data_IF_023272164639
#
_entry.id   IF_023272164639
#
_cell.length_a   1.000
_cell.length_b   1.000
_cell.length_c   1.000
_cell.angle_alpha   90.00
_cell.angle_beta   90.00
_cell.angle_gamma   90.00
#
_symmetry.space_group_name_H-M   'P 1'
#
loop_
_entity.id
_entity.type
_entity.pdbx_description
1 polymer ?
#
# COMPACT_ATOMS: atom_id res chain seq x y z
N UNK A 1 2.72 13.93 25.19
CA UNK A 1 3.11 13.90 23.78
C UNK A 1 2.57 14.95 23.18
N UNK A 2 3.90 15.72 22.55
CA UNK A 2 3.66 16.99 21.08
C UNK A 2 4.02 16.13 19.79
N UNK A 3 3.65 16.52 18.99
CA UNK A 3 3.36 16.15 17.88
C UNK A 3 4.85 16.14 17.19
N UNK A 4 5.73 17.12 17.81
CA UNK A 4 7.28 17.30 17.83
C UNK A 4 8.17 16.16 18.29
N UNK A 5 7.72 15.70 19.34
CA UNK A 5 8.08 14.39 19.94
C UNK A 5 8.23 12.94 18.96
N UNK A 6 6.50 13.16 18.23
CA UNK A 6 6.28 11.88 17.47
C UNK A 6 7.46 11.82 15.86
N UNK A 7 7.48 13.68 15.55
CA UNK A 7 8.50 13.80 14.54
C UNK A 7 9.87 13.26 14.75
N UNK A 8 10.22 13.39 15.82
CA UNK A 8 11.65 13.05 16.32
C UNK A 8 11.46 11.96 16.73
N UNK A 9 10.63 10.59 17.12
CA UNK A 9 11.20 9.26 17.44
C UNK A 9 10.73 8.56 15.96
N UNK A 10 9.75 9.19 15.17
CA UNK A 10 9.84 8.69 13.63
C UNK A 10 11.62 8.81 13.03
N UNK A 11 12.11 9.53 13.14
CA UNK A 11 13.10 10.37 12.43
C UNK A 11 14.06 9.13 12.94
N UNK A 12 14.17 9.23 14.48
CA UNK A 12 14.93 7.97 15.01
C UNK A 12 14.72 6.79 14.44
N UNK A 13 13.61 6.32 14.36
CA UNK A 13 13.74 4.83 13.68
C UNK A 13 14.24 4.77 12.44
N UNK A 14 13.92 5.77 11.19
CA UNK A 14 14.06 5.72 9.83
C UNK A 14 15.71 5.77 9.77
N UNK A 15 15.97 6.91 10.66
CA UNK A 15 17.59 6.91 10.67
C UNK A 15 18.65 5.89 11.57
N UNK A 16 17.65 4.75 11.92
CA UNK A 16 18.12 3.86 12.61
C UNK A 16 19.59 4.13 13.74
N UNK A 17 19.81 5.39 14.23
CA UNK A 17 20.23 5.79 15.00
C UNK A 17 20.19 6.98 15.80
N UNK A 18 20.13 7.44 16.72
CA UNK A 18 19.90 9.29 17.54
C UNK A 18 20.82 9.97 16.69
N UNK A 19 22.17 9.74 16.52
CA UNK A 19 23.35 10.24 15.78
C UNK A 19 22.62 10.76 13.82
N UNK A 20 22.18 9.96 13.89
CA UNK A 20 21.87 9.83 12.14
C UNK A 20 20.81 10.98 12.60
N UNK A 21 19.85 10.13 13.08
CA UNK A 21 18.70 11.29 13.33
C UNK A 21 18.90 12.61 13.48
N UNK A 22 19.40 12.86 14.67
CA UNK A 22 20.03 14.34 14.52
C UNK A 22 20.72 15.12 14.05
N UNK A 23 21.60 14.10 12.64
CA UNK A 23 22.39 15.27 11.40
C UNK A 23 20.94 15.63 10.47
N UNK A 24 19.89 14.75 10.39
CA UNK A 24 18.63 14.58 9.31
C UNK A 24 17.75 16.20 10.06
N UNK A 25 17.58 16.04 11.50
CA UNK A 25 16.88 17.53 11.64
C UNK A 25 17.65 18.62 12.62
N UNK A 26 18.74 18.69 11.78
CA UNK A 26 19.87 19.49 11.85
C UNK A 26 19.89 20.12 13.17
N UNK A 27 20.05 19.15 14.25
CA UNK A 27 20.29 19.52 15.69
C UNK A 27 21.17 18.37 16.40
N UNK A 28 21.64 18.78 17.66
CA UNK A 28 23.06 17.80 18.36
C UNK A 28 22.28 16.78 19.12
N UNK A 29 22.56 15.58 19.24
CA UNK A 29 22.19 14.43 19.73
C UNK A 29 21.26 14.78 21.42
N UNK A 30 22.16 15.43 22.07
CA UNK A 30 21.56 15.27 23.58
C UNK A 30 20.39 15.73 23.65
N UNK A 31 19.32 16.98 23.26
CA UNK A 31 18.19 17.21 22.92
C UNK A 31 17.25 16.53 22.27
N UNK A 32 17.64 15.80 21.63
CA UNK A 32 16.77 14.71 20.90
C UNK A 32 17.15 13.45 21.78
N UNK A 33 17.71 12.87 22.53
CA UNK A 33 17.59 11.85 23.57
C UNK A 33 17.21 12.46 24.65
N UNK A 34 17.32 13.86 24.75
CA UNK A 34 16.07 14.17 26.25
C UNK A 34 14.67 13.90 25.65
N UNK A 35 14.03 14.68 24.75
CA UNK A 35 12.74 14.24 24.13
C UNK A 35 12.39 13.12 23.54
N UNK A 36 13.03 12.01 23.90
CA UNK A 36 12.69 10.56 23.94
C UNK A 36 12.67 10.36 25.26
N UNK A 37 13.89 10.93 25.96
CA UNK A 37 13.53 10.13 27.74
C UNK A 37 11.92 10.98 27.96
N UNK A 38 11.51 11.79 27.74
CA UNK A 38 10.18 12.66 28.74
C UNK A 38 9.56 12.02 27.69
N UNK A 39 9.58 11.42 26.73
CA UNK A 39 8.17 11.06 25.99
C UNK A 39 8.19 9.64 26.09
N UNK A 40 9.13 8.89 26.59
CA UNK A 40 9.01 7.55 27.75
C UNK A 40 8.53 7.27 28.82
N UNK A 41 9.11 8.78 29.38
CA UNK A 41 8.44 9.01 31.01
C UNK A 41 7.08 9.21 30.93
N UNK A 42 6.85 10.25 29.93
CA UNK A 42 4.93 10.62 29.65
C UNK A 42 4.51 9.66 29.97
N UNK A 43 4.77 8.62 29.02
CA UNK A 43 3.93 7.15 28.41
C UNK A 43 4.17 5.78 29.44
N UNK A 44 5.00 6.22 30.38
CA UNK A 44 5.23 5.47 31.28
C UNK A 44 6.02 4.19 30.66
N UNK A 45 6.32 3.73 29.57
CA UNK A 45 6.75 2.67 28.99
C UNK A 45 8.32 3.33 28.32
N UNK A 46 9.17 1.83 27.39
CA UNK A 46 10.09 1.89 26.82
C UNK A 46 9.98 2.12 25.54
N UNK A 47 10.31 2.94 24.53
CA UNK A 47 10.14 2.87 23.25
C UNK A 47 10.98 2.45 22.79
N UNK A 48 12.59 2.35 23.32
CA UNK A 48 13.64 1.21 22.83
C UNK A 48 14.45 0.35 23.29
N UNK A 49 14.83 -0.44 22.70
CA UNK A 49 15.72 -1.47 23.39
C UNK A 49 16.87 -1.29 23.77
N UNK A 50 17.52 -1.57 25.06
CA UNK A 50 18.87 -1.30 25.55
C UNK A 50 19.65 -1.66 25.23
N UNK A 51 21.02 -1.42 24.51
CA UNK A 51 22.00 -2.20 24.62
C UNK A 51 22.41 -2.75 23.05
N UNK A 52 21.63 -1.68 22.09
CA UNK A 52 21.96 -1.86 20.92
C UNK A 52 22.88 -0.82 20.19
N UNK A 53 23.68 -1.21 19.27
CA UNK A 53 24.12 0.13 18.80
C UNK A 53 23.48 0.72 17.59
N UNK A 54 22.26 0.16 17.29
CA UNK A 54 21.52 0.58 16.11
C UNK A 54 20.22 0.63 17.33
N UNK A 55 19.43 1.55 16.93
CA UNK A 55 17.78 1.33 17.38
C UNK A 55 17.20 0.51 16.85
N UNK A 56 16.58 -0.40 18.19
CA UNK A 56 15.66 -1.39 18.24
C UNK A 56 14.25 -1.35 18.89
N UNK A 57 13.10 -1.13 18.27
CA UNK A 57 11.96 -1.22 18.99
C UNK A 57 11.53 -1.85 19.77
N UNK A 58 10.70 -1.42 21.02
CA UNK A 58 9.97 -2.44 21.87
C UNK A 58 8.64 -3.00 21.26
N UNK A 59 7.88 -3.69 21.61
CA UNK A 59 6.50 -3.68 20.97
C UNK A 59 5.12 -2.41 21.23
N UNK A 60 5.88 -1.93 22.50
CA UNK A 60 5.46 -0.46 22.54
C UNK A 60 5.98 0.76 21.78
N UNK A 61 7.25 0.55 21.28
CA UNK A 61 7.60 1.44 19.89
C UNK A 61 7.04 0.90 18.86
N UNK A 62 7.22 -0.33 18.48
CA UNK A 62 6.75 -0.52 17.39
C UNK A 62 5.19 -0.18 16.92
N UNK A 63 3.85 -0.16 18.29
CA UNK A 63 2.86 0.23 18.12
C UNK A 63 2.89 1.80 18.21
N UNK A 64 3.62 2.86 18.86
CA UNK A 64 3.74 4.14 18.94
C UNK A 64 3.97 4.50 17.48
N UNK A 65 4.82 3.69 16.47
CA UNK A 65 5.27 4.39 15.34
C UNK A 65 3.92 4.13 14.36
N UNK A 66 3.64 3.03 14.49
CA UNK A 66 2.21 2.79 13.24
C UNK A 66 1.59 4.41 13.44
N UNK A 67 0.84 4.60 14.71
CA UNK A 67 0.31 5.82 15.95
C UNK A 67 0.97 7.26 15.12
N UNK A 68 2.44 7.46 15.47
CA UNK A 68 2.95 8.31 15.00
C UNK A 68 2.91 8.23 13.72
N UNK A 69 3.44 7.65 12.42
CA UNK A 69 3.02 7.95 11.45
C UNK A 69 1.53 8.37 10.69
N UNK A 70 0.49 8.15 11.55
CA UNK A 70 -0.77 8.08 11.13
C UNK A 70 -0.91 9.61 11.42
N UNK A 71 -1.12 10.05 12.80
CA UNK A 71 -0.63 11.52 13.79
C UNK A 71 -0.29 12.56 12.71
N UNK A 72 1.20 12.64 12.12
CA UNK A 72 2.08 13.20 11.49
C UNK A 72 1.14 13.12 10.31
N UNK A 73 0.88 12.43 9.04
CA UNK A 73 -0.21 12.55 8.27
C UNK A 73 -1.14 13.20 8.64
N UNK A 74 -1.97 13.22 9.55
CA UNK A 74 -3.25 13.88 9.68
C UNK A 74 -2.87 15.04 9.59
N UNK A 75 -2.25 16.10 10.63
CA UNK A 75 -1.17 16.97 10.59
C UNK A 75 -1.35 17.42 9.34
N UNK A 76 -0.39 16.86 8.47
CA UNK A 76 0.03 17.51 7.21
C UNK A 76 -0.99 17.26 6.40
N UNK A 77 -1.91 16.64 6.37
CA UNK A 77 -3.42 16.86 5.44
C UNK A 77 -4.19 18.00 6.47
N UNK A 78 -4.54 17.72 7.36
CA UNK A 78 -5.05 19.41 8.16
C UNK A 78 -4.64 20.82 7.73
N UNK A 79 -3.53 20.73 7.96
CA UNK A 79 -2.03 22.11 7.37
C UNK A 79 -2.62 21.97 5.74
N UNK A 80 -2.87 21.44 4.80
CA UNK A 80 -3.48 21.13 3.53
C UNK A 80 -4.35 21.37 3.66
N UNK A 81 -5.43 21.51 4.09
CA UNK A 81 -6.73 21.77 3.98
C UNK A 81 -7.34 23.04 4.41
N UNK A 82 -6.63 23.50 5.35
CA UNK A 82 -6.46 24.88 5.85
C UNK A 82 -5.89 25.82 4.90
N UNK A 83 -4.56 25.22 3.90
CA UNK A 83 -4.13 26.30 3.07
C UNK A 83 -4.78 26.39 1.80
N UNK A 84 -5.74 24.89 1.27
CA UNK A 84 -6.55 24.65 -0.01
C UNK A 84 -7.63 26.09 -0.21
N UNK A 85 -8.29 26.07 1.33
CA UNK A 85 -9.06 27.86 1.17
C UNK A 85 -8.62 29.30 0.35
N UNK A 86 -7.44 28.80 -0.03
CA UNK A 86 -7.10 30.00 -0.57
C UNK A 86 -6.51 29.67 -2.16
N UNK A 87 -6.20 28.33 -2.54
CA UNK A 87 -5.07 28.11 -3.59
C UNK A 87 -5.83 27.21 -4.50
N UNK A 88 -5.29 27.11 -5.85
CA UNK A 88 -5.77 26.01 -6.71
C UNK A 88 -5.98 24.67 -5.92
N UNK A 89 -7.03 23.91 -6.41
CA UNK A 89 -7.67 22.81 -6.15
C UNK A 89 -6.19 21.67 -6.07
N UNK A 90 -5.44 21.08 -5.11
CA UNK A 90 -4.65 19.70 -5.92
C UNK A 90 -5.62 18.30 -5.51
N UNK A 91 -5.94 17.41 -5.93
CA UNK A 91 -6.71 16.54 -5.88
C UNK A 91 -5.04 15.00 -5.58
N UNK A 92 -5.25 14.66 -4.29
CA UNK A 92 -4.04 13.83 -4.29
C UNK A 92 -5.22 12.12 -5.04
N UNK A 93 -4.55 11.44 -6.24
CA UNK A 93 -5.46 10.39 -6.72
C UNK A 93 -4.53 9.10 -7.04
N UNK A 94 -5.06 7.89 -6.06
CA UNK A 94 -4.19 6.37 -6.30
C UNK A 94 -4.70 5.94 -7.29
N UNK A 95 -3.12 5.38 -8.19
CA UNK A 95 -3.80 4.21 -9.04
C UNK A 95 -2.62 3.10 -9.06
N UNK A 96 -3.37 1.82 -9.40
CA UNK A 96 -2.56 0.68 -9.27
C UNK A 96 -2.45 0.43 -10.71
N UNK A 97 -0.75 0.04 -10.72
CA UNK A 97 -0.27 -0.56 -11.78
C UNK A 97 -1.19 -0.88 -12.92
N UNK A 98 -2.13 -1.64 -12.59
CA UNK A 98 -3.60 -2.38 -13.97
C UNK A 98 -4.30 -0.96 -13.81
N UNK A 99 -4.46 -0.22 -13.23
CA UNK A 99 -5.56 0.87 -13.60
C UNK A 99 -4.99 2.37 -14.15
N UNK A 100 -3.84 2.55 -13.81
CA UNK A 100 -2.82 3.68 -14.58
C UNK A 100 -2.95 4.08 -16.03
N UNK A 101 -3.20 3.39 -16.70
CA UNK A 101 -3.55 3.41 -18.75
C UNK A 101 -4.93 4.07 -18.85
N UNK A 102 -5.69 3.20 -17.67
CA UNK A 102 -7.27 3.51 -17.90
C UNK A 102 -7.41 4.98 -17.24
N UNK A 103 -6.72 5.24 -15.84
CA UNK A 103 -7.12 6.51 -15.82
C UNK A 103 -6.50 7.66 -16.52
N UNK A 104 -5.18 7.60 -16.60
CA UNK A 104 -4.69 8.36 -17.71
C UNK A 104 -5.54 9.17 -18.98
N UNK A 105 -6.59 8.29 -19.76
CA UNK A 105 -7.41 8.66 -20.60
C UNK A 105 -8.54 9.53 -19.34
N UNK A 106 -9.14 9.70 -18.70
CA UNK A 106 -10.15 10.35 -17.88
C UNK A 106 -9.10 11.03 -17.28
N UNK A 107 -8.17 11.47 -16.77
CA UNK A 107 -7.39 12.46 -16.32
C UNK A 107 -7.31 13.66 -17.49
N UNK A 108 -6.70 13.22 -19.03
CA UNK A 108 -6.55 14.26 -19.99
C UNK A 108 -7.77 14.44 -20.17
N UNK A 109 -9.39 13.72 -20.36
CA UNK A 109 -10.17 14.53 -20.26
C UNK A 109 -10.41 15.34 -19.31
N UNK A 110 -10.46 15.31 -18.41
CA UNK A 110 -10.85 15.83 -17.07
C UNK A 110 -9.80 17.25 -16.99
N UNK A 111 -8.64 17.20 -17.04
CA UNK A 111 -7.90 18.03 -17.04
C UNK A 111 -8.00 19.53 -18.46
N UNK A 112 -8.29 18.56 -19.38
CA UNK A 112 -8.64 20.13 -20.25
C UNK A 112 -9.75 20.65 -20.32
N UNK A 113 -10.60 20.59 -19.21
CA UNK A 113 -12.38 21.19 -18.89
C UNK A 113 -11.73 21.61 -17.16
N UNK A 114 -10.66 21.41 -16.88
CA UNK A 114 -10.62 22.20 -15.65
C UNK A 114 -8.84 22.23 -15.56
N UNK A 115 -8.58 23.37 -16.01
CA UNK A 115 -7.30 23.52 -16.04
C UNK A 115 -6.33 24.14 -14.88
N UNK A 116 -7.52 24.62 -13.95
CA UNK A 116 -7.09 25.05 -12.23
C UNK A 116 -6.65 23.86 -11.28
N UNK A 117 -7.08 22.28 -12.13
CA UNK A 117 -7.28 21.49 -10.85
C UNK A 117 -5.61 21.10 -11.23
N UNK A 118 -4.72 20.49 -9.95
CA UNK A 118 -3.63 19.68 -9.94
C UNK A 118 -4.09 18.58 -9.57
N UNK A 119 -3.14 17.76 -9.74
CA UNK A 119 -2.94 15.71 -9.61
C UNK A 119 -1.63 15.54 -9.05
N UNK A 120 -1.91 14.99 -7.85
CA UNK A 120 -0.21 14.72 -7.39
C UNK A 120 -1.05 12.86 -7.26
N UNK A 121 0.10 12.11 -8.14
CA UNK A 121 -0.63 11.09 -8.14
C UNK A 121 0.05 10.24 -7.20
N UNK A 122 -0.43 9.05 -6.81
CA UNK A 122 0.20 8.01 -6.40
C UNK A 122 -0.18 6.28 -6.54
N UNK A 123 1.42 6.00 -6.47
CA UNK A 123 0.74 4.51 -7.24
C UNK A 123 1.43 3.57 -6.34
N UNK A 124 0.84 2.78 -6.27
CA UNK A 124 0.65 1.46 -5.22
C UNK A 124 -0.11 0.21 -4.92
N UNK A 125 0.00 -0.87 -4.24
CA UNK A 125 -0.86 -2.03 -4.69
C UNK A 125 -2.29 -1.69 -4.40
N UNK A 126 -3.14 -2.14 -4.36
CA UNK A 126 -4.22 -1.99 -3.56
C UNK A 126 -5.20 -1.80 -2.12
N UNK A 127 -4.40 -2.56 -1.69
CA UNK A 127 -4.30 -2.42 -0.14
C UNK A 127 -3.39 -1.42 0.62
N UNK A 128 -2.46 -0.67 -0.27
CA UNK A 128 -1.53 0.44 0.22
C UNK A 128 -2.11 1.56 0.11
N UNK A 129 -2.78 1.61 -1.42
CA UNK A 129 -3.83 2.82 -1.50
C UNK A 129 -5.48 2.88 -0.99
N UNK A 130 -5.47 1.47 -0.43
CA UNK A 130 -6.93 1.98 0.36
C UNK A 130 -6.47 2.18 1.58
N UNK A 131 -5.32 1.83 2.19
CA UNK A 131 -4.90 2.35 4.17
C UNK A 131 -4.69 3.80 3.82
N UNK A 132 -4.08 4.13 2.62
CA UNK A 132 -3.57 5.57 2.34
C UNK A 132 -5.23 6.96 2.12
N UNK A 133 -6.04 6.21 1.79
CA UNK A 133 -7.24 6.45 1.67
C UNK A 133 -8.03 6.51 2.65
N UNK A 134 -8.27 5.29 3.70
CA UNK A 134 -8.59 5.78 4.92
C UNK A 134 -7.92 6.70 5.88
N UNK A 135 -6.33 6.98 5.51
CA UNK A 135 -5.58 7.37 6.39
C UNK A 135 -5.84 9.38 6.17
N UNK A 136 -6.68 9.57 5.00
CA UNK A 136 -6.96 10.94 3.89
C UNK A 136 -5.67 11.57 3.29
N UNK A 137 -4.48 10.65 2.75
CA UNK A 137 -3.23 11.03 2.24
C UNK A 137 -4.14 11.02 1.30
N UNK A 138 -4.95 10.05 0.48
CA UNK A 138 -5.92 10.28 -1.05
C UNK A 138 -6.77 10.70 -0.48
N UNK A 139 -7.43 11.16 -1.67
CA UNK A 139 -8.84 12.12 -1.95
C UNK A 139 -9.32 10.87 -2.42
N UNK A 140 -8.79 10.21 -3.27
CA UNK A 140 -9.57 9.41 -4.45
C UNK A 140 -8.58 8.31 -5.16
N UNK A 141 -9.10 7.34 -5.45
CA UNK A 141 -8.19 5.93 -5.51
C UNK A 141 -9.39 5.16 -6.38
N UNK A 142 -8.48 4.39 -7.38
CA UNK A 142 -8.80 3.48 -7.97
C UNK A 142 -7.96 2.20 -7.67
N UNK A 143 -9.48 1.32 -7.36
CA UNK A 143 -9.26 0.04 -6.12
C UNK A 143 -9.37 -1.20 -7.19
N UNK A 144 -9.10 -2.18 -7.27
CA UNK A 144 -9.51 -3.22 -7.89
C UNK A 144 -10.05 -4.72 -6.60
N UNK A 145 -11.21 -5.30 -6.76
CA UNK A 145 -11.60 -6.36 -5.90
C UNK A 145 -10.85 -7.41 -6.33
N UNK A 146 -11.09 -8.22 -5.88
CA UNK A 146 -11.90 -8.33 -4.21
C UNK A 146 -10.84 -7.85 -3.20
N UNK A 147 -11.87 -6.28 -2.85
CA UNK A 147 -11.32 -5.79 -1.49
C UNK A 147 -12.94 -5.49 -0.48
N UNK A 148 -12.55 -5.03 0.70
CA UNK A 148 -13.56 -4.46 1.26
C UNK A 148 -13.19 -3.35 1.40
N UNK A 149 -14.89 -2.15 1.09
CA UNK A 149 -14.82 -1.07 0.31
C UNK A 149 -15.41 -0.23 1.74
N UNK A 150 -15.89 -1.04 3.16
CA UNK A 150 -16.66 -0.35 4.13
C UNK A 150 -16.35 0.73 4.30
N UNK A 151 -16.98 1.80 4.75
CA UNK A 151 -17.22 3.13 4.87
C UNK A 151 -16.19 4.02 3.57
N UNK A 152 -16.51 3.53 2.71
CA UNK A 152 -16.36 4.34 1.32
C UNK A 152 -17.46 4.54 0.00
N UNK A 153 -17.00 5.99 -0.25
CA UNK A 153 -18.41 5.97 -1.51
C UNK A 153 -17.46 5.50 -2.65
N UNK A 154 -17.95 4.42 -2.93
CA UNK A 154 -17.53 3.83 -4.74
C UNK A 154 -18.32 3.95 -5.72
N UNK A 155 -17.56 3.93 -6.61
CA UNK A 155 -18.25 3.82 -8.20
C UNK A 155 -17.89 2.93 -8.98
N UNK A 156 -18.55 1.37 -9.55
CA UNK A 156 -18.23 0.55 -10.03
C UNK A 156 -17.80 1.18 -11.96
N UNK A 157 -16.38 1.47 -12.18
CA UNK A 157 -15.67 1.84 -13.47
C UNK A 157 -15.80 0.74 -14.14
N UNK A 158 -15.74 -0.03 -14.00
CA UNK A 158 -14.87 -1.53 -14.90
C UNK A 158 -14.91 -3.19 -14.50
N UNK A 159 -16.12 -3.76 -14.96
CA UNK A 159 -15.64 -5.52 -14.80
C UNK A 159 -15.54 -6.11 -15.90
N UNK A 160 -14.01 -6.91 -15.07
CA UNK A 160 -13.49 -7.76 -15.96
C UNK A 160 -13.55 -8.96 -15.33
N UNK A 161 -13.09 -10.46 -16.74
CA UNK A 161 -13.50 -11.47 -16.25
C UNK A 161 -11.48 -11.88 -15.38
N UNK A 162 -11.71 -12.91 -14.77
CA UNK A 162 -10.53 -13.62 -14.52
C UNK A 162 -10.01 -14.36 -15.41
N UNK A 163 -8.89 -14.07 -15.84
CA UNK A 163 -8.65 -15.18 -17.03
C UNK A 163 -7.18 -15.85 -15.96
N UNK A 164 -6.82 -17.30 -16.64
CA UNK A 164 -5.70 -17.84 -16.76
C UNK A 164 -4.78 -17.44 -17.74
N UNK A 165 -3.05 -17.15 -17.26
CA UNK A 165 -2.23 -17.36 -18.11
C UNK A 165 -1.71 -18.45 -17.89
N UNK A 166 -1.45 -19.24 -18.66
CA UNK A 166 -0.59 -20.36 -19.42
C UNK A 166 0.85 -20.01 -19.55
N UNK A 167 1.75 -20.92 -18.80
CA UNK A 167 3.24 -20.81 -20.02
C UNK A 167 2.60 -21.41 -21.20
N UNK A 168 4.42 -20.72 -21.98
CA UNK A 168 4.02 -20.67 -23.85
C UNK A 168 4.33 -21.97 -23.87
N UNK A 169 4.17 -22.98 -24.42
CA UNK A 169 4.30 -24.15 -24.91
C UNK A 169 3.55 -25.32 -24.13
N UNK A 170 2.38 -25.03 -23.50
CA UNK A 170 1.66 -25.90 -22.82
C UNK A 170 0.10 -25.35 -23.27
N UNK A 171 0.13 -24.48 -24.63
CA UNK A 171 -0.91 -24.23 -25.13
C UNK A 171 -0.89 -25.28 -26.36
N UNK A 172 -2.75 -25.85 -26.30
CA UNK A 172 -3.19 -26.67 -26.96
C UNK A 172 -3.43 -25.51 -27.84
N UNK A 173 -3.24 -25.94 -29.06
CA UNK A 173 -3.18 -24.28 -30.39
C UNK A 173 -5.13 -24.27 -30.02
N UNK A 174 -4.82 -22.65 -29.71
CA UNK A 174 -5.79 -21.27 -29.50
C UNK A 174 -6.13 -21.06 -28.24
N UNK A 175 -6.89 -19.79 -28.08
CA UNK A 175 -7.65 -19.54 -26.83
C UNK A 175 -8.77 -20.87 -26.54
N UNK A 176 -8.66 -21.48 -25.25
CA UNK A 176 -9.50 -21.89 -25.26
C UNK A 176 -10.12 -22.23 -23.12
N UNK A 177 -11.23 -22.12 -23.01
CA UNK A 177 -11.61 -22.50 -21.25
C UNK A 177 -11.12 -23.57 -20.96
N UNK A 178 -10.71 -23.23 -19.49
CA UNK A 178 -9.47 -24.28 -18.84
C UNK A 178 -10.83 -24.55 -17.74
N UNK A 179 -11.79 -25.64 -17.15
CA UNK A 179 -12.23 -25.70 -15.94
C UNK A 179 -11.20 -25.93 -14.73
N UNK A 180 -11.66 -25.76 -13.86
CA UNK A 180 -11.56 -25.71 -12.77
C UNK A 180 -10.37 -26.94 -12.19
N UNK A 181 -11.04 -28.64 -12.22
CA UNK A 181 -10.30 -29.04 -12.66
C UNK A 181 -9.15 -29.24 -13.38
N UNK A 182 -8.92 -28.81 -14.39
CA UNK A 182 -7.81 -28.63 -15.54
C UNK A 182 -6.82 -27.92 -14.68
N UNK A 183 -7.48 -27.04 -14.05
CA UNK A 183 -6.25 -25.67 -13.12
C UNK A 183 -6.01 -26.01 -12.17
N UNK A 184 -7.02 -27.21 -11.60
CA UNK A 184 -6.28 -27.52 -10.40
C UNK A 184 -4.93 -28.39 -10.20
N UNK A 185 -4.54 -28.70 -11.54
CA UNK A 185 -3.12 -29.78 -11.77
C UNK A 185 -2.00 -28.75 -11.95
N UNK A 186 -2.36 -27.26 -12.22
CA UNK A 186 -1.00 -26.62 -12.51
C UNK A 186 -0.52 -26.01 -11.20
N UNK A 187 0.44 -25.59 -11.27
CA UNK A 187 0.93 -24.79 -10.34
C UNK A 187 0.63 -23.21 -10.58
N UNK A 188 0.03 -23.09 -9.78
CA UNK A 188 -0.71 -21.64 -9.83
C UNK A 188 0.45 -20.85 -8.90
N UNK A 189 0.19 -19.34 -9.60
CA UNK A 189 0.74 -17.86 -9.27
C UNK A 189 -0.20 -17.49 -8.81
N UNK A 190 -0.46 -17.03 -8.04
CA UNK A 190 -0.80 -15.91 -7.01
C UNK A 190 -0.84 -15.06 -6.65
N UNK A 191 -1.34 -13.84 -7.00
CA UNK A 191 -1.45 -12.07 -6.15
C UNK A 191 -1.88 -12.32 -4.97
N UNK A 192 -1.13 -11.77 -3.45
CA UNK A 192 -2.13 -11.76 -2.19
C UNK A 192 -3.90 -11.29 -2.36
N UNK A 193 -4.37 -10.02 -3.30
CA UNK A 193 -5.26 -9.85 -3.85
C UNK A 193 -6.10 -11.20 -4.21
N UNK A 194 -5.95 -11.68 -5.12
CA UNK A 194 -6.68 -13.03 -5.72
C UNK A 194 -6.52 -14.15 -4.96
N UNK A 195 -5.94 -14.31 -4.33
CA UNK A 195 -5.59 -15.88 -3.38
C UNK A 195 -6.35 -16.11 -2.90
N UNK A 196 -7.29 -15.70 -1.41
CA UNK A 196 -8.22 -15.60 -1.00
C UNK A 196 -9.15 -16.28 -1.75
N UNK A 197 -10.01 -14.85 -3.13
CA UNK A 197 -10.55 -15.23 -3.71
C UNK A 197 -10.84 -16.81 -4.66
N UNK A 198 -9.24 -17.04 -5.18
CA UNK A 198 -8.86 -17.75 -5.76
C UNK A 198 -9.46 -19.20 -5.18
N UNK A 199 -8.83 -19.46 -4.06
CA UNK A 199 -8.80 -20.77 -3.35
C UNK A 199 -10.12 -21.04 -2.96
N UNK A 200 -10.92 -19.98 -2.62
CA UNK A 200 -12.62 -20.00 -2.12
C UNK A 200 -13.27 -20.81 -3.25
N UNK A 201 -12.93 -20.33 -4.27
CA UNK A 201 -13.69 -20.84 -5.31
C UNK A 201 -13.43 -22.70 -5.34
N UNK A 202 -12.14 -22.95 -5.62
CA UNK A 202 -11.78 -24.21 -5.58
C UNK A 202 -12.37 -24.71 -4.30
N UNK A 203 -12.34 -24.40 -3.54
CA UNK A 203 -12.95 -25.27 -1.92
C UNK A 203 -14.54 -25.14 -2.65
N UNK A 204 -15.48 -24.09 -2.80
CA UNK A 204 -16.61 -24.31 -2.58
C UNK A 204 -17.10 -25.83 -4.25
N UNK A 205 -16.23 -26.10 -5.12
CA UNK A 205 -16.26 -27.12 -5.74
C UNK A 205 -15.84 -28.13 -5.52
N UNK A 206 -15.26 -28.66 -4.57
CA UNK A 206 -14.36 -29.67 -3.45
C UNK A 206 -12.53 -30.10 -4.14
N UNK A 207 -12.67 -29.44 -4.75
CA UNK A 207 -11.29 -29.49 -5.39
C UNK A 207 -10.01 -28.81 -4.50
N UNK A 208 -9.18 -29.07 -4.40
CA UNK A 208 -7.96 -28.44 -3.94
C UNK A 208 -7.45 -27.89 -5.09
N UNK A 209 -5.93 -26.46 -5.21
CA UNK A 209 -4.78 -26.51 -5.87
C UNK A 209 -3.69 -26.08 -5.11
N UNK A 210 -2.58 -26.13 -6.11
CA UNK A 210 -0.98 -25.59 -5.82
C UNK A 210 -0.75 -24.60 -5.89
N UNK A 211 -0.97 -23.59 -5.09
CA UNK A 211 -0.72 -22.32 -4.93
C UNK A 211 1.18 -22.16 -4.97
N UNK A 212 1.48 -22.45 -5.73
CA UNK A 212 3.23 -22.33 -5.45
C UNK A 212 3.81 -21.57 -5.67
N UNK A 213 3.50 -20.00 -6.15
CA UNK A 213 4.43 -18.65 -6.00
C UNK A 213 3.35 -17.87 -5.89
N UNK A 214 3.46 -16.85 -4.88
CA UNK A 214 2.62 -15.80 -4.26
C UNK A 214 3.60 -14.68 -4.14
N UNK A 215 2.69 -13.70 -5.38
CA UNK A 215 3.43 -12.62 -5.05
C UNK A 215 2.94 -10.76 -5.27
N UNK A 216 3.17 -9.60 -4.72
CA UNK A 216 1.99 -8.38 -4.26
C UNK A 216 1.08 -8.31 -5.23
N UNK A 217 1.59 -8.50 -6.62
CA UNK A 217 0.44 -8.13 -7.92
C UNK A 217 0.44 -8.87 -8.77
N UNK A 218 -0.83 -8.64 -10.16
CA UNK A 218 -0.67 -9.71 -10.72
C UNK A 218 -0.16 -9.59 -12.22
N UNK A 219 0.34 -8.12 -12.41
CA UNK A 219 1.87 -8.38 -13.48
C UNK A 219 3.05 -8.59 -13.16
N UNK A 220 3.54 -8.92 -11.97
CA UNK A 220 4.60 -10.29 -11.50
C UNK A 220 4.04 -11.88 -11.72
N UNK A 221 2.82 -12.14 -10.83
CA UNK A 221 2.07 -13.20 -11.95
C UNK A 221 2.32 -13.89 -12.80
N UNK A 222 1.81 -12.58 -13.71
CA UNK A 222 1.87 -12.88 -15.61
C UNK A 222 3.85 -13.12 -15.88
N UNK A 223 4.27 -12.59 -15.33
CA UNK A 223 5.92 -12.17 -15.60
C UNK A 223 6.25 -13.72 -15.43
N UNK A 224 5.90 -14.06 -14.26
CA UNK A 224 6.51 -15.28 -13.83
C UNK A 224 6.09 -16.42 -14.88
N UNK A 225 4.67 -16.48 -15.00
CA UNK A 225 3.74 -17.30 -15.87
C UNK A 225 4.61 -17.25 -17.33
N UNK A 226 4.99 -16.36 -17.74
CA UNK A 226 5.52 -15.91 -19.17
C UNK A 226 7.00 -16.59 -19.38
N UNK A 227 7.36 -16.68 -18.21
CA UNK A 227 9.11 -17.58 -17.99
C UNK A 227 8.93 -19.22 -17.76
N UNK A 228 7.70 -19.33 -17.93
CA UNK A 228 6.90 -21.08 -17.51
C UNK A 228 7.32 -21.63 -16.50
N UNK A 229 7.09 -20.63 -15.33
CA UNK A 229 7.32 -21.15 -13.72
C UNK A 229 5.89 -21.28 -13.36
N UNK A 230 4.79 -21.32 -13.95
CA UNK A 230 3.03 -21.59 -13.62
C UNK A 230 2.14 -20.62 -14.49
N UNK A 231 0.96 -21.13 -13.72
CA UNK A 231 -0.34 -20.60 -14.30
C UNK A 231 -0.58 -19.67 -13.51
N UNK A 232 -0.90 -18.60 -14.14
CA UNK A 232 -1.10 -16.90 -13.30
C UNK A 232 -2.31 -16.65 -13.57
#
# INVERSE_FOLDING_TARGET
MELRQLEYFRAIVDAGTISGAARVLHMTQPPLSYQMKMLEEELQVRLFARGSKHIRLTEAGKALYVRAESLLTMTDITKREVIKVSQATTIHLGVTPSTVNMMAKYLVKYTSHHPDIRFVIHDGSTFTLKDELENGILDVTTLRTPIALNGFCSKLLRQEQLMAMVPQGQEEEGLRELTLEELAGHHLILSKRHRKYVLSIFEKHGLSCDVYYECEDARTAMSLAASGLGTA
#
